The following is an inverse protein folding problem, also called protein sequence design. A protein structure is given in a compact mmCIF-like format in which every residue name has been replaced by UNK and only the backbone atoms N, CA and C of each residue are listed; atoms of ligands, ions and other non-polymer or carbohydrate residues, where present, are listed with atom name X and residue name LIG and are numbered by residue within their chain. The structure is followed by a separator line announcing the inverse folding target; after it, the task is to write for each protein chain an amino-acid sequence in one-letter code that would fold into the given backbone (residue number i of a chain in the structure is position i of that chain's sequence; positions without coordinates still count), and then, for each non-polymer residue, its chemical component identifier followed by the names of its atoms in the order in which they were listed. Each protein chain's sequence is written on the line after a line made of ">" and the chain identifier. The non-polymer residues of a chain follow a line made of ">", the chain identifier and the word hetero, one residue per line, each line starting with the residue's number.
data_IF_717526458767
#
_entry.id   IF_717526458767
#
_cell.length_a   1.000
_cell.length_b   1.000
_cell.length_c   1.000
_cell.angle_alpha   90.00
_cell.angle_beta   90.00
_cell.angle_gamma   90.00
#
_symmetry.space_group_name_H-M   'P 1'
#
loop_
_entity.id
_entity.type
_entity.pdbx_description
1 polymer ?
#
# COMPACT_ATOMS: atom_id res chain seq x y z
N UNK A 1 5.85 16.43 27.53
CA UNK A 1 5.01 15.60 27.08
C UNK A 1 5.34 14.31 26.23
N UNK A 2 4.83 13.24 26.95
CA UNK A 2 5.68 12.29 26.72
C UNK A 2 5.00 11.44 25.28
N UNK A 3 5.90 11.64 24.45
CA UNK A 3 5.36 11.07 22.58
C UNK A 3 5.40 9.30 23.62
N UNK A 4 3.89 9.35 22.88
CA UNK A 4 4.00 7.56 22.84
C UNK A 4 4.41 7.13 21.71
N UNK A 5 5.08 6.24 21.49
CA UNK A 5 5.43 5.34 20.50
C UNK A 5 4.31 4.91 19.71
N UNK A 6 4.03 5.10 18.94
CA UNK A 6 2.50 4.03 18.10
C UNK A 6 3.48 3.34 17.71
N UNK A 7 2.67 1.89 18.73
CA UNK A 7 3.23 0.49 18.91
C UNK A 7 2.89 -0.17 16.98
N UNK A 8 4.41 0.00 16.58
CA UNK A 8 4.03 -0.48 14.53
C UNK A 8 4.04 -2.04 15.45
N UNK A 9 3.63 -2.94 14.84
CA UNK A 9 3.08 -4.18 14.25
C UNK A 9 3.88 -4.51 13.37
N UNK A 10 5.27 -4.82 13.41
CA UNK A 10 5.65 -5.74 12.13
C UNK A 10 5.70 -7.16 12.55
N UNK A 11 4.95 -7.48 11.84
CA UNK A 11 4.29 -8.73 11.98
C UNK A 11 4.97 -10.00 10.23
N UNK A 12 6.68 -9.83 10.98
CA UNK A 12 7.60 -11.17 9.92
C UNK A 12 7.60 -12.18 9.86
N UNK A 13 7.07 -12.92 8.69
CA UNK A 13 6.77 -14.82 9.23
C UNK A 13 8.14 -14.89 8.18
N UNK A 14 8.91 -15.47 9.35
CA UNK A 14 9.84 -16.77 8.22
C UNK A 14 9.41 -17.84 8.21
N UNK A 15 9.40 -18.01 7.13
CA UNK A 15 8.93 -19.56 6.95
C UNK A 15 10.09 -20.53 6.73
N UNK A 16 10.12 -21.47 7.13
CA UNK A 16 11.43 -23.12 7.32
C UNK A 16 11.06 -23.54 6.24
N UNK A 17 12.06 -23.75 5.51
CA UNK A 17 12.60 -24.90 4.17
C UNK A 17 12.23 -26.27 4.81
N UNK A 18 11.33 -26.58 3.83
CA UNK A 18 10.68 -27.93 4.42
C UNK A 18 10.97 -28.42 2.85
N UNK A 19 12.61 -28.91 2.63
CA UNK A 19 12.86 -29.70 1.66
C UNK A 19 11.92 -31.10 1.44
N UNK A 20 11.00 -31.00 0.42
CA UNK A 20 10.27 -32.67 0.40
C UNK A 20 10.56 -32.73 -1.09
N UNK A 21 10.79 -33.94 -2.23
CA UNK A 21 11.23 -34.17 -2.99
C UNK A 21 10.04 -34.05 -4.03
N UNK A 22 10.26 -33.64 -5.05
CA UNK A 22 8.90 -33.24 -5.79
C UNK A 22 9.11 -34.47 -7.15
N UNK A 23 7.95 -34.88 -7.79
CA UNK A 23 8.70 -35.47 -8.88
C UNK A 23 8.49 -34.55 -10.16
N UNK A 24 9.03 -34.41 -11.01
CA UNK A 24 8.98 -34.29 -12.60
C UNK A 24 8.08 -33.98 -13.04
N UNK A 25 7.29 -33.10 -13.41
CA UNK A 25 6.01 -33.05 -14.15
C UNK A 25 6.45 -32.43 -15.05
N UNK A 26 6.61 -32.60 -16.63
CA UNK A 26 6.78 -31.99 -17.51
C UNK A 26 6.00 -30.17 -18.34
N UNK A 27 6.78 -30.06 -18.41
CA UNK A 27 6.58 -28.52 -18.76
C UNK A 27 5.18 -28.26 -19.54
N UNK A 28 4.48 -27.26 -19.00
CA UNK A 28 3.00 -26.29 -19.65
C UNK A 28 3.86 -25.05 -19.56
N UNK A 29 4.69 -24.58 -20.75
CA UNK A 29 4.63 -23.38 -20.73
C UNK A 29 3.66 -22.33 -20.46
N UNK A 30 2.99 -21.86 -19.52
CA UNK A 30 2.12 -21.22 -19.53
C UNK A 30 2.74 -19.70 -19.92
N UNK A 31 2.05 -19.39 -21.17
CA UNK A 31 2.44 -18.17 -21.79
C UNK A 31 1.71 -16.65 -21.35
N UNK A 32 2.63 -15.92 -20.22
CA UNK A 32 2.43 -15.18 -19.26
C UNK A 32 2.07 -13.95 -20.67
N UNK A 33 0.53 -13.78 -20.76
CA UNK A 33 -0.15 -13.10 -21.59
C UNK A 33 0.08 -12.08 -20.77
N UNK A 34 0.91 -10.90 -21.71
CA UNK A 34 1.66 -9.70 -21.01
C UNK A 34 0.57 -9.05 -20.06
N UNK A 35 1.28 -8.77 -18.73
CA UNK A 35 0.57 -8.04 -17.82
C UNK A 35 0.63 -6.43 -18.57
N UNK A 36 -0.49 -5.97 -18.68
CA UNK A 36 -0.77 -4.47 -18.85
C UNK A 36 0.02 -3.71 -18.01
N UNK A 37 0.83 -2.77 -18.83
CA UNK A 37 1.38 -1.93 -17.77
C UNK A 37 0.90 -0.67 -17.20
N UNK A 38 0.05 -1.40 -15.88
CA UNK A 38 -0.92 -0.50 -15.34
C UNK A 38 -0.30 0.00 -14.21
N UNK A 39 1.14 0.62 -14.22
CA UNK A 39 1.78 1.16 -13.60
C UNK A 39 1.93 1.12 -11.73
N UNK A 40 1.82 -0.20 -11.72
CA UNK A 40 1.54 -0.87 -10.42
C UNK A 40 3.01 -1.14 -10.43
N UNK A 41 4.07 -1.32 -9.08
CA UNK A 41 4.49 -2.06 -8.31
C UNK A 41 3.97 -3.20 -8.42
N UNK A 42 5.13 -4.50 -8.10
CA UNK A 42 5.02 -5.61 -7.84
C UNK A 42 4.31 -5.89 -6.73
N UNK A 43 4.84 -5.42 -5.35
CA UNK A 43 4.06 -5.18 -4.07
C UNK A 43 2.88 -4.57 -3.64
N UNK A 44 2.47 -3.51 -4.50
CA UNK A 44 1.21 -2.60 -4.98
C UNK A 44 -0.01 -4.04 -5.58
N UNK A 45 0.59 -4.49 -6.46
CA UNK A 45 -0.32 -5.03 -6.93
C UNK A 45 -0.66 -6.52 -5.98
N UNK A 46 0.46 -7.10 -5.56
CA UNK A 46 0.01 -8.35 -4.56
C UNK A 46 -0.67 -7.72 -3.64
N UNK A 47 -0.67 -6.52 -3.01
CA UNK A 47 -1.28 -6.39 -2.09
C UNK A 47 -2.87 -6.11 -2.29
N UNK A 48 -2.98 -5.26 -3.68
CA UNK A 48 -4.65 -5.53 -3.96
C UNK A 48 -5.02 -6.72 -3.95
N UNK A 49 -4.07 -7.81 -4.26
CA UNK A 49 -4.74 -8.85 -4.75
C UNK A 49 -5.16 -9.66 -3.38
N UNK A 50 -3.83 -9.52 -2.24
CA UNK A 50 -4.02 -9.90 -1.11
C UNK A 50 -5.37 -9.63 -0.99
N UNK A 51 -5.43 -8.36 -0.69
CA UNK A 51 -7.51 -7.72 -0.05
C UNK A 51 -7.96 -7.77 -0.70
N UNK A 52 -7.97 -8.02 -2.13
CA UNK A 52 -9.43 -8.76 -2.67
C UNK A 52 -9.82 -10.12 -2.44
N UNK A 53 -8.54 -10.87 -2.41
CA UNK A 53 -8.83 -12.45 -1.84
C UNK A 53 -9.17 -12.65 -0.55
N UNK A 54 -8.80 -12.02 0.79
CA UNK A 54 -9.55 -11.75 2.00
C UNK A 54 -11.33 -11.52 1.72
N UNK A 55 -11.42 -10.40 1.07
CA UNK A 55 -13.07 -9.63 0.97
C UNK A 55 -13.97 -11.29 0.23
N UNK A 56 -13.15 -11.53 -1.06
CA UNK A 56 -13.72 -12.65 -1.39
C UNK A 56 -13.93 -14.34 -0.81
N UNK A 57 -12.69 -14.25 0.34
CA UNK A 57 -12.62 -15.28 0.84
C UNK A 57 -12.28 -15.35 2.82
N UNK A 58 -12.65 -14.82 3.07
CA UNK A 58 -12.51 -14.26 4.31
C UNK A 58 -12.01 -15.32 5.23
N UNK A 59 -12.61 -16.61 5.51
CA UNK A 59 -12.10 -17.94 5.86
C UNK A 59 -10.83 -17.87 5.39
N UNK A 60 -10.40 -17.94 4.54
CA UNK A 60 -9.25 -18.73 3.89
C UNK A 60 -7.99 -18.22 5.14
N UNK A 61 -7.90 -16.89 5.49
CA UNK A 61 -7.29 -16.13 6.24
C UNK A 61 -6.94 -16.33 7.68
N UNK A 62 -8.07 -17.26 8.47
CA UNK A 62 -7.80 -17.61 9.44
C UNK A 62 -6.49 -18.68 9.71
N UNK A 63 -6.19 -19.53 9.09
CA UNK A 63 -5.42 -20.63 9.35
C UNK A 63 -3.77 -19.43 9.26
N UNK A 64 -3.66 -18.57 8.69
CA UNK A 64 -2.55 -17.60 8.31
C UNK A 64 -2.74 -17.31 9.94
N UNK A 65 -3.39 -16.07 10.30
CA UNK A 65 -3.47 -15.91 11.96
C UNK A 65 -3.46 -16.80 12.89
N UNK A 66 -4.02 -18.15 12.64
CA UNK A 66 -3.55 -19.52 13.99
C UNK A 66 -2.54 -19.84 13.90
N UNK A 67 -1.75 -19.68 13.03
CA UNK A 67 -0.08 -19.95 12.80
C UNK A 67 0.87 -19.03 13.19
N UNK A 68 0.43 -17.55 13.78
CA UNK A 68 0.50 -16.90 14.79
C UNK A 68 0.65 -17.33 16.31
N UNK A 69 -0.06 -17.93 16.76
CA UNK A 69 -0.20 -18.42 18.42
C UNK A 69 0.84 -18.45 18.67
N UNK A 70 2.06 -19.64 18.11
CA UNK A 70 3.46 -20.23 18.82
C UNK A 70 4.22 -18.96 18.90
N UNK A 71 4.04 -17.66 18.30
CA UNK A 71 5.35 -16.65 18.02
C UNK A 71 4.58 -15.59 19.42
N UNK A 72 3.43 -15.75 20.22
CA UNK A 72 2.82 -15.01 20.96
C UNK A 72 2.96 -15.61 22.75
N UNK A 73 4.00 -14.39 23.37
CA UNK A 73 3.81 -14.82 24.59
C UNK A 73 3.60 -13.84 25.79
N UNK A 74 2.26 -13.67 25.98
CA UNK A 74 1.56 -12.76 26.49
C UNK A 74 1.34 -11.43 25.54
N UNK A 75 1.68 -10.22 25.62
CA UNK A 75 1.88 -9.38 25.29
C UNK A 75 2.75 -8.92 23.78
N UNK A 76 3.92 -10.19 23.97
CA UNK A 76 5.30 -10.02 23.06
C UNK A 76 4.97 -11.11 21.83
N UNK A 77 4.85 -10.19 20.45
CA UNK A 77 5.11 -11.00 19.22
C UNK A 77 6.58 -11.68 19.00
N UNK A 78 6.95 -12.76 18.65
CA UNK A 78 8.35 -12.85 18.90
C UNK A 78 8.85 -13.85 17.35
N UNK A 79 9.71 -13.33 16.80
CA UNK A 79 10.00 -14.28 15.51
C UNK A 79 11.93 -14.66 16.05
N UNK A 80 12.30 -15.14 15.24
CA UNK A 80 13.80 -15.62 15.71
C UNK A 80 14.64 -14.23 14.97
N UNK A 81 14.04 -13.08 14.35
CA UNK A 81 14.58 -11.98 14.30
C UNK A 81 14.19 -10.65 14.87
N UNK A 82 13.22 -10.61 15.29
CA UNK A 82 12.35 -9.61 15.63
C UNK A 82 11.50 -9.77 17.06
N UNK A 83 11.23 -9.00 17.53
CA UNK A 83 10.32 -8.82 19.21
C UNK A 83 9.96 -7.52 19.08
N UNK A 84 8.57 -8.03 19.01
CA UNK A 84 7.61 -6.64 19.42
C UNK A 84 6.67 -7.00 20.47
N UNK A 85 6.50 -5.93 21.29
CA UNK A 85 5.45 -5.67 22.16
C UNK A 85 4.09 -5.12 21.54
N UNK A 86 2.57 -5.48 21.46
CA UNK A 86 1.28 -5.61 21.25
C UNK A 86 0.79 -4.87 22.19
N UNK A 87 -0.42 -4.45 21.48
CA UNK A 87 -1.21 -3.35 22.74
C UNK A 87 -2.07 -4.50 23.53
N UNK A 88 -2.69 -5.09 23.08
CA UNK A 88 -3.31 -6.44 23.20
C UNK A 88 -2.82 -7.72 23.44
N UNK A 89 -1.81 -8.16 22.15
CA UNK A 89 -1.70 -9.53 22.58
C UNK A 89 -2.36 -10.55 21.35
N UNK A 90 -2.25 -11.83 22.51
CA UNK A 90 -2.86 -12.55 21.03
C UNK A 90 -4.51 -12.45 20.95
N UNK A 91 -5.15 -12.08 22.33
CA UNK A 91 -6.30 -11.28 22.37
C UNK A 91 -6.81 -11.03 21.08
N UNK A 92 -5.85 -9.84 20.41
CA UNK A 92 -6.37 -8.84 18.99
C UNK A 92 -6.58 -10.43 18.07
N UNK A 93 -5.79 -10.86 18.02
CA UNK A 93 -6.00 -12.05 16.52
C UNK A 93 -7.02 -13.28 16.95
N UNK A 94 -7.30 -13.13 18.34
CA UNK A 94 -8.56 -14.10 18.35
C UNK A 94 -9.79 -13.32 18.00
N UNK A 95 -9.52 -12.26 17.81
CA UNK A 95 -10.99 -11.54 17.84
C UNK A 95 -10.88 -11.65 16.10
N UNK A 96 -9.91 -11.04 15.02
CA UNK A 96 -9.58 -11.07 13.82
C UNK A 96 -10.36 -12.53 13.47
N UNK A 97 -9.81 -13.79 13.83
CA UNK A 97 -10.08 -14.69 13.58
C UNK A 97 -11.84 -15.31 13.86
N UNK A 98 -12.38 -14.75 15.28
CA UNK A 98 -13.93 -14.38 15.18
C UNK A 98 -14.30 -14.11 14.30
N UNK A 99 -13.92 -12.38 13.74
CA UNK A 99 -14.40 -11.94 12.91
C UNK A 99 -14.42 -12.52 11.68
N UNK A 100 -13.63 -13.33 11.18
CA UNK A 100 -13.34 -13.64 9.38
C UNK A 100 -14.51 -14.68 9.32
N UNK A 101 -14.40 -15.56 10.84
CA UNK A 101 -15.71 -16.57 10.38
C UNK A 101 -16.70 -16.70 10.82
N UNK A 102 -17.44 -15.22 10.71
CA UNK A 102 -18.53 -14.82 10.67
C UNK A 102 -18.53 -13.87 9.06
N UNK A 103 -17.38 -13.43 8.52
CA UNK A 103 -17.38 -12.62 7.63
C UNK A 103 -17.86 -13.14 6.62
N UNK A 104 -19.07 -12.35 6.05
CA UNK A 104 -19.50 -12.99 4.28
C UNK A 104 -18.87 -11.93 3.10
N UNK A 105 -18.66 -12.84 1.98
CA UNK A 105 -17.91 -12.72 0.77
C UNK A 105 -18.22 -11.43 0.70
N UNK A 106 -17.54 -10.26 0.00
CA UNK A 106 -17.39 -9.21 -0.66
C UNK A 106 -17.17 -8.87 -1.85
N UNK A 107 -17.76 -8.07 -2.51
CA UNK A 107 -17.15 -7.66 -4.18
C UNK A 107 -15.54 -6.80 -3.99
N UNK A 108 -15.04 -7.44 -4.94
CA UNK A 108 -13.50 -7.12 -5.09
C UNK A 108 -13.63 -5.52 -5.14
N UNK A 109 -12.38 -4.71 -5.02
CA UNK A 109 -11.77 -3.48 -5.31
C UNK A 109 -11.47 -3.07 -6.37
N UNK A 110 -12.18 -2.68 -7.42
CA UNK A 110 -11.71 -1.91 -8.76
C UNK A 110 -10.35 -0.83 -7.83
N UNK A 111 -8.98 -0.95 -9.14
CA UNK A 111 -8.13 0.00 -9.07
C UNK A 111 -8.35 1.11 -9.87
N UNK A 112 -8.11 2.23 -8.55
CA UNK A 112 -8.63 4.11 -9.15
C UNK A 112 -7.08 4.49 -9.24
N UNK A 113 -6.67 5.41 -10.58
CA UNK A 113 -5.53 5.78 -10.51
C UNK A 113 -5.99 7.44 -9.72
N UNK A 114 -6.50 7.96 -9.54
CA UNK A 114 -6.58 9.35 -9.14
C UNK A 114 -6.35 8.28 -7.35
N UNK A 115 -6.65 8.04 -6.73
CA UNK A 115 -6.78 7.40 -5.46
C UNK A 115 -5.33 6.97 -5.23
N UNK A 116 -4.91 5.73 -6.41
CA UNK A 116 -3.12 5.87 -6.36
C UNK A 116 -2.48 7.23 -5.99
N UNK A 117 -2.73 8.34 -7.01
CA UNK A 117 -2.36 9.70 -6.75
C UNK A 117 -2.58 10.61 -5.35
N UNK A 118 -3.56 10.30 -4.80
CA UNK A 118 -3.90 11.11 -3.25
C UNK A 118 -3.13 9.86 -2.30
N UNK A 119 -2.83 8.79 -2.40
CA UNK A 119 -2.12 7.71 -1.14
C UNK A 119 -0.43 8.59 -1.78
N UNK A 120 0.04 7.98 -3.12
CA UNK A 120 1.52 8.99 -3.37
C UNK A 120 1.93 9.99 -2.74
N UNK A 121 0.86 11.58 -2.67
CA UNK A 121 1.08 12.39 -2.54
C UNK A 121 1.11 11.73 -0.25
N UNK A 122 0.55 11.64 0.21
CA UNK A 122 0.78 11.52 1.47
C UNK A 122 2.32 10.50 1.78
N UNK A 123 2.33 9.41 1.03
CA UNK A 123 3.59 8.41 0.86
C UNK A 123 4.68 9.72 0.78
N UNK A 124 4.96 10.52 0.05
CA UNK A 124 5.63 11.23 -0.70
C UNK A 124 5.98 12.60 0.52
N UNK A 125 4.74 13.21 0.91
CA UNK A 125 5.20 14.09 2.36
C UNK A 125 5.74 12.89 3.48
N UNK A 126 5.35 12.27 3.76
CA UNK A 126 5.79 11.38 4.97
C UNK A 126 7.58 11.16 4.74
N UNK A 127 7.62 10.05 3.66
CA UNK A 127 8.71 10.35 2.77
C UNK A 127 10.03 11.42 3.40
N UNK A 128 9.37 12.38 2.99
CA UNK A 128 10.00 13.81 3.70
C UNK A 128 10.49 14.35 4.78
N UNK A 129 9.76 13.80 5.48
CA UNK A 129 9.72 14.69 7.07
C UNK A 129 9.69 13.28 8.02
N UNK A 130 9.93 11.57 7.27
CA UNK A 130 9.31 10.51 8.87
C UNK A 130 8.12 10.59 9.59
N UNK A 131 7.37 11.56 9.66
CA UNK A 131 5.59 11.44 10.24
C UNK A 131 5.23 10.18 9.73
N UNK A 132 4.50 9.90 10.69
CA UNK A 132 3.46 8.85 10.30
C UNK A 132 1.98 9.35 10.56
N UNK A 133 1.05 8.51 10.49
CA UNK A 133 -0.88 8.53 10.34
C UNK A 133 -1.06 9.52 9.35
N UNK A 134 -2.46 9.63 9.73
CA UNK A 134 -3.36 10.41 8.55
C UNK A 134 -3.18 11.17 8.28
N UNK A 135 -2.63 12.63 8.95
CA UNK A 135 -2.40 13.78 8.88
C UNK A 135 -1.52 14.17 8.13
N UNK A 136 -1.31 15.11 6.77
CA UNK A 136 -0.33 15.73 6.22
C UNK A 136 0.32 16.37 6.81
N UNK A 137 1.76 17.14 6.52
CA UNK A 137 2.51 18.31 7.22
C UNK A 137 2.00 19.39 6.77
N UNK A 138 0.78 19.29 5.75
CA UNK A 138 -0.07 20.86 5.66
C UNK A 138 -1.42 20.96 6.34
N UNK A 139 -1.18 19.79 7.14
CA UNK A 139 -2.82 19.50 8.15
C UNK A 139 -3.58 18.79 6.95
N UNK A 140 -3.45 18.42 5.75
CA UNK A 140 -4.47 17.50 5.22
C UNK A 140 -4.74 16.39 5.35
N UNK A 141 -6.06 16.03 5.47
CA UNK A 141 -6.77 14.38 5.63
C UNK A 141 -6.42 13.76 3.85
N UNK A 142 -7.30 12.48 3.69
CA UNK A 142 -7.57 12.04 2.54
C UNK A 142 -8.73 12.67 1.84
N UNK A 143 -9.26 13.32 2.64
CA UNK A 143 -10.98 14.15 1.42
C UNK A 143 -9.97 15.44 1.12
N UNK A 144 -9.06 16.08 1.78
CA UNK A 144 -8.00 17.05 0.82
C UNK A 144 -7.18 16.58 -0.52
N UNK A 145 -6.27 15.32 -0.01
CA UNK A 145 -5.65 15.27 -0.75
C UNK A 145 -6.15 14.14 -2.13
N UNK A 146 -7.34 13.66 -1.98
CA UNK A 146 -7.98 12.86 -3.38
C UNK A 146 -8.44 14.24 -4.52
N UNK A 147 -8.89 15.65 -3.89
CA UNK A 147 -9.31 16.34 -4.40
C UNK A 147 -8.91 16.99 -5.80
N UNK A 148 -7.32 16.76 -6.30
CA UNK A 148 -6.66 17.21 -7.32
C UNK A 148 -6.70 16.21 -8.54
N UNK A 149 -7.29 14.81 -8.06
CA UNK A 149 -7.24 13.67 -8.54
C UNK A 149 -8.77 13.43 -9.46
N UNK A 150 -9.56 13.73 -8.50
CA UNK A 150 -10.90 13.38 -8.77
C UNK A 150 -12.41 13.84 -7.97
N UNK A 151 -13.31 13.19 -8.02
CA UNK A 151 -14.44 13.26 -6.93
C UNK A 151 -14.57 11.91 -6.47
N UNK A 152 -14.60 11.29 -5.25
CA UNK A 152 -15.20 10.56 -4.31
C UNK A 152 -16.57 10.15 -4.62
N UNK A 153 -17.47 9.37 -4.14
CA UNK A 153 -18.76 8.67 -4.04
C UNK A 153 -18.43 8.10 -3.43
N UNK A 154 -20.16 7.98 -2.27
CA UNK A 154 -19.99 7.60 -1.22
C UNK A 154 -19.07 7.33 -0.11
N UNK A 155 -18.27 6.32 0.99
CA UNK A 155 -17.77 6.69 2.19
C UNK A 155 -15.99 6.76 1.11
N UNK A 156 -15.39 7.58 1.86
CA UNK A 156 -13.83 7.93 1.85
C UNK A 156 -13.29 7.08 2.86
N UNK A 157 -12.28 6.48 2.74
CA UNK A 157 -11.56 6.24 3.67
C UNK A 157 -9.64 5.65 3.33
N UNK A 158 -8.46 5.45 4.38
CA UNK A 158 -7.31 5.41 4.28
C UNK A 158 -7.28 4.02 5.64
N UNK A 159 -6.02 3.32 4.60
CA UNK A 159 -5.58 2.72 5.67
C UNK A 159 -4.11 2.63 5.34
N UNK A 160 -2.85 2.56 6.39
CA UNK A 160 -1.39 2.93 6.18
C UNK A 160 -0.68 1.73 7.09
N UNK A 161 0.22 1.49 6.56
CA UNK A 161 1.17 0.21 7.01
C UNK A 161 2.90 0.97 6.90
N UNK A 162 3.39 0.59 8.19
CA UNK A 162 4.96 1.19 7.89
C UNK A 162 5.77 -0.61 8.24
N UNK A 163 6.77 -0.34 7.55
CA UNK A 163 7.75 -1.42 7.63
C UNK A 163 8.03 -2.17 6.02
N UNK A 164 8.91 -3.64 6.15
CA UNK A 164 9.35 -3.77 4.96
C UNK A 164 8.47 -5.57 4.88
N UNK A 165 7.04 -5.50 5.32
CA UNK A 165 6.27 -6.56 5.18
C UNK A 165 5.93 -6.64 4.21
N UNK A 166 5.35 -8.39 4.02
CA UNK A 166 5.36 -8.45 2.82
C UNK A 166 3.49 -7.99 2.48
N UNK A 167 3.48 -8.09 1.28
CA UNK A 167 1.84 -7.76 1.15
C UNK A 167 0.65 -8.67 2.21
N UNK A 168 0.54 -9.65 2.18
CA UNK A 168 -0.02 -10.58 3.32
C UNK A 168 0.12 -10.38 4.52
N UNK A 169 1.47 -10.33 4.74
CA UNK A 169 1.87 -9.34 6.33
C UNK A 169 1.44 -8.35 6.60
N UNK A 170 0.96 -6.98 5.79
CA UNK A 170 0.71 -5.84 5.82
C UNK A 170 -1.07 -5.84 6.07
N UNK A 171 -1.61 -6.78 5.53
CA UNK A 171 -2.96 -7.25 5.38
C UNK A 171 -3.43 -7.58 7.00
N UNK A 172 -2.81 -8.70 7.45
CA UNK A 172 -3.06 -9.18 8.60
C UNK A 172 -2.94 -8.24 10.03
N UNK A 173 -2.39 -7.42 9.41
CA UNK A 173 -2.13 -6.76 10.24
C UNK A 173 -2.74 -5.50 10.27
N UNK A 174 -3.87 -4.63 9.35
CA UNK A 174 -5.34 -4.13 9.05
C UNK A 174 -6.06 -5.28 9.77
N UNK A 175 -6.16 -6.76 9.42
CA UNK A 175 -6.98 -7.43 9.70
C UNK A 175 -6.75 -7.59 11.67
N UNK A 176 -5.73 -7.92 12.32
CA UNK A 176 -5.50 -7.81 13.34
C UNK A 176 -6.10 -6.76 13.95
N UNK A 177 -5.54 -5.68 13.85
CA UNK A 177 -5.71 -3.87 13.76
C UNK A 177 -5.11 -3.64 15.58
N UNK A 178 -4.79 -4.25 15.96
CA UNK A 178 -3.54 -4.09 17.86
C UNK A 178 -4.08 -2.87 17.63
N UNK A 179 -4.22 -2.52 18.96
CA UNK A 179 -4.32 -1.42 20.09
C UNK A 179 -5.36 0.15 19.34
N UNK A 180 -6.23 -0.69 18.44
CA UNK A 180 -7.10 -0.06 17.67
C UNK A 180 -8.69 -0.49 17.97
N UNK A 181 -9.60 0.34 19.41
CA UNK A 181 -10.90 -0.83 19.62
C UNK A 181 -11.91 -0.46 18.77
N UNK A 182 -11.48 0.41 18.14
CA UNK A 182 -12.41 0.30 16.81
C UNK A 182 -12.44 -0.30 15.70
N UNK A 183 -11.30 -0.92 15.26
CA UNK A 183 -10.99 -1.99 14.45
C UNK A 183 -11.28 -1.38 12.79
N UNK A 184 -10.72 -0.25 12.67
CA UNK A 184 -11.06 1.08 11.41
C UNK A 184 -11.04 0.16 10.31
N UNK A 185 -9.21 -0.15 10.49
CA UNK A 185 -8.99 -0.96 9.47
C UNK A 185 -9.28 -1.71 8.92
N UNK A 186 -9.86 -2.82 9.82
CA UNK A 186 -10.31 -4.40 8.93
C UNK A 186 -11.82 -4.13 8.50
N UNK A 187 -12.62 -2.99 9.53
CA UNK A 187 -14.00 -2.88 8.93
C UNK A 187 -13.88 -2.26 7.57
N UNK A 188 -12.86 -1.07 7.18
CA UNK A 188 -12.77 -0.80 6.15
C UNK A 188 -12.64 -1.50 4.86
N UNK A 189 -11.89 -2.67 5.03
CA UNK A 189 -11.24 -3.35 4.35
C UNK A 189 -12.30 -4.45 3.91
N UNK A 190 -13.23 -4.96 4.96
CA UNK A 190 -14.42 -5.82 4.61
C UNK A 190 -15.32 -5.52 4.91
N UNK A 191 -15.95 -4.07 4.06
CA UNK A 191 -17.43 -3.06 4.10
C UNK A 191 -17.56 -3.41 2.83
N UNK A 192 -18.54 -3.48 2.42
CA UNK A 192 -19.29 -3.81 0.57
C UNK A 192 -19.34 -2.37 0.22
N UNK A 193 -19.28 -1.36 1.03
CA UNK A 193 -19.61 0.22 0.56
C UNK A 193 -18.49 0.36 -0.33
N UNK A 194 -17.37 -0.11 -0.02
CA UNK A 194 -16.23 0.68 -0.85
C UNK A 194 -15.84 -0.70 -2.26
N UNK A 195 -15.88 0.08 -3.05
CA UNK A 195 -16.05 -0.68 -4.66
C UNK A 195 -14.62 -0.35 -5.26
N UNK A 196 -14.05 0.41 -4.58
CA UNK A 196 -12.37 1.47 -5.68
C UNK A 196 -11.67 1.37 -4.56
N UNK A 197 -10.49 1.02 -4.95
CA UNK A 197 -9.42 1.32 -3.96
C UNK A 197 -7.69 2.35 -5.05
N UNK A 198 -7.25 2.66 -4.35
CA UNK A 198 -5.29 3.47 -4.68
C UNK A 198 -4.82 3.06 -3.70
N UNK A 199 -4.11 1.87 -4.07
CA UNK A 199 -2.86 0.62 -3.55
C UNK A 199 -1.67 1.66 -3.94
N UNK A 200 -0.41 2.39 -3.02
CA UNK A 200 0.78 2.92 -3.07
C UNK A 200 1.57 2.59 -2.15
N UNK A 201 2.96 2.44 -2.06
CA UNK A 201 3.62 2.12 -1.41
C UNK A 201 4.94 2.74 -1.84
N UNK A 202 5.90 3.28 -0.72
CA UNK A 202 7.36 3.93 -1.36
C UNK A 202 8.07 3.91 0.07
N UNK A 203 9.41 4.49 0.37
CA UNK A 203 10.11 4.38 1.22
C UNK A 203 9.43 5.25 2.30
N UNK A 204 10.36 4.67 3.43
CA UNK A 204 10.17 5.61 4.93
C UNK A 204 10.98 6.04 5.85
N UNK A 205 11.56 6.90 6.13
CA UNK A 205 13.34 7.17 6.57
C UNK A 205 13.21 6.42 7.66
N UNK A 206 12.20 6.42 8.39
CA UNK A 206 12.52 5.71 10.16
C UNK A 206 11.91 3.79 9.89
N UNK A 207 11.27 3.72 8.99
CA UNK A 207 10.29 1.88 8.59
C UNK A 207 10.79 1.25 7.45
N UNK A 208 11.84 2.72 7.10
CA UNK A 208 12.67 1.52 5.19
C UNK A 208 11.06 1.84 4.06
N UNK A 209 10.20 1.63 4.54
CA UNK A 209 8.87 1.32 3.37
C UNK A 209 7.63 1.76 4.42
N UNK A 210 7.05 2.15 3.18
CA UNK A 210 5.10 2.34 3.79
C UNK A 210 4.08 2.08 2.79
N UNK A 211 3.03 1.37 2.98
CA UNK A 211 2.03 1.50 2.02
C UNK A 211 0.89 2.05 2.21
N UNK A 212 0.18 3.01 1.23
CA UNK A 212 -0.90 3.75 1.79
C UNK A 212 -2.16 2.72 0.76
N UNK A 213 -3.20 2.38 1.82
CA UNK A 213 -4.74 2.41 0.58
C UNK A 213 -5.67 3.25 0.94
N UNK A 214 -5.86 3.80 -0.17
CA UNK A 214 -7.10 4.99 -0.36
C UNK A 214 -8.77 3.78 -0.71
N UNK A 215 -9.93 4.25 0.02
CA UNK A 215 -10.91 3.18 -0.74
C UNK A 215 -11.78 4.34 -0.73
N UNK A 216 -12.86 4.08 -1.49
CA UNK A 216 -13.85 4.92 -2.01
C UNK A 216 -15.29 3.72 -2.49
N UNK A 217 -16.16 4.22 -2.02
CA UNK A 217 -17.37 3.96 -2.58
C UNK A 217 -17.25 4.25 -4.40
N UNK A 218 -17.35 5.17 -4.84
CA UNK A 218 -16.81 4.98 -6.23
C UNK A 218 -16.14 6.21 -6.45
N UNK A 219 -15.34 6.56 -7.64
CA UNK A 219 -14.06 7.44 -7.83
C UNK A 219 -14.79 7.34 -9.22
N UNK A 220 -14.62 8.58 -10.13
CA UNK A 220 -13.89 9.28 -11.01
C UNK A 220 -12.91 10.16 -11.33
N UNK A 221 -12.67 9.40 -11.84
CA UNK A 221 -10.89 10.30 -12.45
C UNK A 221 -11.02 11.31 -13.25
N UNK A 222 -10.17 12.61 -12.51
CA UNK A 222 -9.96 13.69 -13.51
C UNK A 222 -9.18 13.16 -14.52
N UNK A 223 -9.96 13.44 -15.98
CA UNK A 223 -9.06 13.22 -16.93
C UNK A 223 -7.86 13.76 -17.26
N UNK A 224 -6.56 13.45 -17.32
CA UNK A 224 -5.49 14.30 -17.37
C UNK A 224 -6.19 15.29 -19.06
N UNK A 225 -6.12 16.70 -18.64
CA UNK A 225 -6.33 17.39 -19.43
C UNK A 225 -5.31 16.69 -21.07
N UNK A 226 -6.52 16.66 -21.95
CA UNK A 226 -5.71 16.31 -23.82
C UNK A 226 -5.14 17.24 -23.95
N UNK A 227 -3.46 17.05 -24.34
CA UNK A 227 -2.39 17.81 -24.37
C UNK A 227 -3.10 18.47 -26.02
N UNK A 228 -3.44 19.56 -25.98
CA UNK A 228 -4.03 20.61 -27.22
C UNK A 228 -3.05 20.22 -28.15
N UNK A 229 -3.22 19.23 -29.14
CA UNK A 229 -2.36 18.71 -30.21
C UNK A 229 -2.91 19.79 -31.30
N UNK A 230 -3.17 21.12 -30.89
CA UNK A 230 -3.61 21.93 -32.38
C UNK A 230 -2.40 22.76 -32.34
N UNK A 231 -1.08 23.06 -31.32
CA UNK A 231 -0.24 24.46 -31.76
C UNK A 231 0.33 23.97 -33.26
N UNK A 232 0.06 24.70 -34.26
CA UNK A 232 0.67 24.50 -35.52
C UNK A 232 2.40 24.46 -35.49
N UNK A 233 3.35 23.93 -35.97
CA UNK A 233 4.34 24.11 -36.11
C UNK A 233 4.68 25.05 -36.32
N UNK A 234 5.75 26.39 -35.71
CA UNK A 234 5.81 27.44 -36.71
C UNK A 234 7.63 26.92 -37.23
N UNK A 235 7.88 26.57 -37.98
CA UNK A 235 8.87 26.47 -39.12
C UNK A 235 10.40 27.59 -38.61
N UNK A 236 11.17 26.76 -37.60
CA UNK A 236 12.23 27.21 -37.57
C UNK A 236 13.42 27.18 -38.46
N UNK A 237 13.23 28.43 -39.43
CA UNK A 237 14.27 28.32 -40.30
C UNK A 237 16.10 28.89 -39.73
N UNK A 238 16.32 27.54 -40.11
CA UNK A 238 18.06 27.85 -39.53
C UNK A 238 18.93 28.62 -40.56
N UNK A 239 18.99 29.67 -39.85
CA UNK A 239 20.30 30.77 -40.85
C UNK A 239 21.32 30.60 -39.56
N UNK A 240 22.47 29.89 -40.39
CA UNK A 240 23.70 29.09 -40.03
C UNK A 240 24.65 30.85 -39.58
N UNK A 241 25.29 31.64 -38.81
CA UNK A 241 26.02 32.51 -38.70
C UNK A 241 27.47 31.71 -38.07
N UNK A 242 28.57 31.04 -38.22
CA UNK A 242 29.84 30.99 -38.06
C UNK A 242 30.48 32.48 -37.03
N UNK A 243 31.07 32.16 -36.47
CA UNK A 243 31.80 33.21 -35.30
C UNK A 243 32.86 32.85 -34.67
N UNK A 244 33.74 32.33 -34.84
CA UNK A 244 35.44 32.53 -34.24
C UNK A 244 35.47 32.52 -32.67
N UNK A 245 35.93 31.78 -32.34
CA UNK A 245 36.28 31.54 -30.92
C UNK A 245 38.01 32.08 -30.71
N UNK A 246 38.32 33.06 -29.66
CA UNK A 246 39.41 33.43 -29.37
C UNK A 246 39.35 33.30 -28.14
N UNK A 247 40.62 32.19 -28.02
CA UNK A 247 40.99 31.96 -26.40
C UNK A 247 41.18 33.11 -25.34
N UNK A 248 41.07 33.31 -24.00
CA UNK A 248 41.34 34.15 -23.37
C UNK A 248 42.57 33.21 -22.48
N UNK A 249 44.10 33.45 -22.31
CA UNK A 249 45.09 33.25 -21.38
C UNK A 249 44.90 33.54 -20.11
N UNK A 250 45.85 32.20 -19.60
CA UNK A 250 46.10 32.28 -17.64
C UNK A 250 46.87 33.37 -17.76
N UNK A 251 46.15 33.59 -16.28
CA UNK A 251 46.81 34.53 -15.30
C UNK A 251 46.91 34.24 -13.68
N UNK A 252 47.58 33.82 -13.52
CA UNK A 252 47.93 33.44 -11.35
C UNK A 252 47.09 33.71 -10.62
#
# INVERSE_FOLDING_TARGET
>A
MKVRSVGLVALCCALGLFATLSPSLTGQTQTTKGLANDGMSQDERELLNEINQVRAHPQTYIAYLENLKPLFSGKQYKTSTLTVTTEEGWSAVEEAIKFLREAKPVGPLARSNGLCQASLTHIKDQSGTGTTGHKGNDNSFIEQRVKPFGTWQGGIGENLTYGNESARERLLTWLVDDGFASRGHRRRLMSPDYKVAGVCCGPHPQFNSMCAITLAGGFIDLQPAKADTSAPAKGVTSTSKSKSVKKPGRID
#
